data_IF_805006029424
#
_entry.id   IF_805006029424
#
_cell.length_a   1.000
_cell.length_b   1.000
_cell.length_c   1.000
_cell.angle_alpha   90.00
_cell.angle_beta   90.00
_cell.angle_gamma   90.00
#
_symmetry.space_group_name_H-M   'P 1'
#
loop_
_entity.id
_entity.type
_entity.pdbx_description
1 polymer ?
#
# COMPACT_ATOMS: atom_id res chain seq x y z
N UNK A 1 -16.15 17.36 7.65
CA UNK A 1 -16.64 15.31 7.49
C UNK A 1 -16.48 15.64 5.84
N UNK A 2 -15.54 15.55 4.83
CA UNK A 2 -15.61 14.80 3.59
C UNK A 2 -15.74 13.59 3.50
N UNK A 3 -16.76 13.55 3.23
CA UNK A 3 -17.42 11.58 2.53
C UNK A 3 -16.50 11.50 1.48
N UNK A 4 -15.60 10.58 1.53
CA UNK A 4 -14.78 10.08 0.33
C UNK A 4 -15.50 9.02 -0.65
N UNK A 5 -15.84 9.94 -1.99
CA UNK A 5 -16.28 9.19 -2.87
C UNK A 5 -15.76 8.37 -2.95
N UNK A 6 -15.84 7.03 -2.77
CA UNK A 6 -14.83 6.12 -3.28
C UNK A 6 -15.41 5.81 -4.18
N UNK A 7 -15.14 5.95 -5.52
CA UNK A 7 -16.28 5.52 -6.62
C UNK A 7 -16.14 4.00 -6.60
N UNK A 8 -17.04 3.18 -7.31
CA UNK A 8 -17.34 2.03 -7.35
C UNK A 8 -16.06 1.52 -8.48
N UNK A 9 -16.04 2.36 -9.20
CA UNK A 9 -14.57 1.80 -9.85
C UNK A 9 -13.47 1.16 -9.11
N UNK A 10 -12.94 2.69 -8.01
CA UNK A 10 -11.95 2.60 -7.47
C UNK A 10 -12.28 1.00 -6.15
N UNK A 11 -13.19 0.73 -6.00
CA UNK A 11 -13.75 -0.27 -5.01
C UNK A 11 -13.68 -2.35 -6.08
N UNK A 12 -14.00 -2.03 -7.59
CA UNK A 12 -13.98 -2.96 -7.98
C UNK A 12 -12.43 -3.44 -8.30
N UNK A 13 -10.98 -2.44 -8.69
CA UNK A 13 -10.27 -2.36 -9.42
C UNK A 13 -9.64 -2.81 -7.79
N UNK A 14 -9.40 -2.31 -6.45
CA UNK A 14 -9.56 -3.00 -5.33
C UNK A 14 -9.43 -4.20 -4.83
N UNK A 15 -10.49 -4.78 -4.92
CA UNK A 15 -11.31 -6.22 -5.04
C UNK A 15 -10.62 -7.02 -5.85
N UNK A 16 -10.38 -6.88 -7.19
CA UNK A 16 -9.59 -7.01 -8.20
C UNK A 16 -8.03 -7.92 -7.82
N UNK A 17 -7.45 -6.71 -7.66
CA UNK A 17 -5.93 -6.22 -6.97
C UNK A 17 -6.18 -7.45 -5.85
N UNK A 18 -6.88 -8.06 -5.00
CA UNK A 18 -7.01 -8.29 -3.78
C UNK A 18 -6.92 -9.82 -4.10
N UNK A 19 -7.69 -9.97 -5.41
CA UNK A 19 -7.84 -11.65 -5.64
C UNK A 19 -6.08 -11.93 -6.46
N UNK A 20 -5.65 -11.22 -7.35
CA UNK A 20 -4.66 -11.38 -7.87
C UNK A 20 -3.33 -11.34 -6.60
N UNK A 21 -3.66 -10.86 -5.85
CA UNK A 21 -2.55 -10.96 -4.69
C UNK A 21 -2.97 -12.58 -3.59
N UNK A 22 -3.72 -12.90 -3.21
CA UNK A 22 -4.19 -13.66 -2.66
C UNK A 22 -4.14 -15.20 -3.81
N UNK A 23 -3.96 -15.39 -5.01
CA UNK A 23 -3.38 -16.28 -6.28
C UNK A 23 -1.92 -16.49 -6.74
N UNK A 24 -1.37 -17.51 -5.78
CA UNK A 24 0.07 -17.75 -6.04
C UNK A 24 0.51 -17.43 -7.61
N UNK A 25 0.15 -18.32 -8.70
CA UNK A 25 0.41 -17.71 -9.95
C UNK A 25 -0.15 -16.51 -10.62
N UNK A 26 -1.08 -15.97 -10.01
CA UNK A 26 -1.26 -14.07 -10.84
C UNK A 26 -0.21 -13.71 -9.88
N UNK A 27 -0.01 -14.10 -8.79
CA UNK A 27 1.13 -13.40 -7.97
C UNK A 27 2.55 -13.32 -8.85
N UNK A 28 2.60 -14.10 -8.99
CA UNK A 28 3.64 -14.20 -9.93
C UNK A 28 3.99 -13.48 -11.40
N UNK A 29 2.92 -13.65 -12.26
CA UNK A 29 2.61 -13.06 -13.19
C UNK A 29 2.31 -11.19 -12.90
N UNK A 30 1.93 -10.84 -11.66
CA UNK A 30 1.83 -9.61 -11.47
C UNK A 30 3.14 -9.14 -10.91
N UNK A 31 4.23 -9.46 -10.74
CA UNK A 31 5.68 -9.84 -10.73
C UNK A 31 6.51 -9.66 -12.24
N UNK A 32 5.95 -10.11 -12.78
CA UNK A 32 7.04 -10.37 -14.39
C UNK A 32 6.09 -9.59 -15.48
N UNK A 33 4.84 -9.13 -15.10
CA UNK A 33 4.02 -8.44 -16.15
C UNK A 33 3.58 -7.49 -15.26
N UNK A 34 3.88 -6.85 -14.62
CA UNK A 34 3.22 -5.45 -13.28
C UNK A 34 1.77 -5.02 -14.62
N UNK A 35 2.40 -3.82 -15.57
CA UNK A 35 2.21 -2.88 -16.40
C UNK A 35 0.83 -3.61 -17.09
N UNK A 36 0.97 -4.86 -17.98
CA UNK A 36 -0.18 -5.59 -18.54
C UNK A 36 -1.37 -6.28 -17.51
N UNK A 37 -0.76 -6.81 -16.33
CA UNK A 37 -1.72 -7.42 -15.00
C UNK A 37 -2.87 -6.35 -14.40
N UNK A 38 -1.72 -5.19 -14.29
CA UNK A 38 -2.92 -3.69 -13.49
C UNK A 38 -3.81 -3.16 -15.24
N UNK A 39 -3.14 -2.87 -16.23
CA UNK A 39 -3.87 -2.73 -17.06
C UNK A 39 -5.51 -3.57 -17.44
N UNK A 40 -5.31 -5.14 -17.41
CA UNK A 40 -6.80 -5.77 -17.23
C UNK A 40 -7.50 -5.72 -16.21
N UNK A 41 -7.23 -5.13 -15.16
CA UNK A 41 -7.79 -4.80 -14.21
C UNK A 41 -8.33 -3.58 -14.20
N UNK A 42 -7.97 -2.87 -15.09
CA UNK A 42 -8.72 -1.59 -14.93
C UNK A 42 -7.73 -0.23 -14.54
N UNK A 43 -6.48 -0.65 -14.54
CA UNK A 43 -5.68 0.40 -13.78
C UNK A 43 -4.98 1.04 -14.69
N UNK A 44 -5.37 2.34 -15.23
CA UNK A 44 -4.89 3.79 -16.19
C UNK A 44 -4.40 4.74 -15.50
N UNK A 45 -2.97 4.47 -15.77
CA UNK A 45 -2.14 5.66 -15.08
C UNK A 45 -0.70 4.76 -14.53
N UNK A 46 0.26 6.12 -14.32
CA UNK A 46 1.73 5.85 -14.04
C UNK A 46 1.54 5.09 -12.95
N UNK A 47 1.23 3.61 -12.59
CA UNK A 47 1.63 3.10 -11.34
C UNK A 47 2.91 2.62 -10.53
N UNK A 48 3.33 2.69 -9.63
CA UNK A 48 4.41 2.26 -8.95
C UNK A 48 3.94 1.02 -7.99
N UNK A 49 4.70 -0.25 -8.54
CA UNK A 49 4.16 -1.35 -7.21
C UNK A 49 5.19 -1.39 -5.99
N UNK A 50 4.86 -1.61 -5.12
CA UNK A 50 5.83 -1.40 -4.37
C UNK A 50 5.77 -2.75 -3.32
N UNK A 51 6.62 -3.60 -3.11
CA UNK A 51 6.29 -4.70 -2.99
C UNK A 51 6.66 -4.87 -1.57
N UNK A 52 5.92 -5.36 -0.02
CA UNK A 52 6.84 -5.33 1.22
C UNK A 52 7.10 -7.12 1.57
N UNK A 53 8.66 -6.85 2.12
CA UNK A 53 9.25 -8.11 2.65
C UNK A 53 9.07 -8.11 4.09
N UNK A 54 9.45 -9.06 4.49
CA UNK A 54 9.78 -9.59 6.13
C UNK A 54 10.31 -8.30 6.50
N UNK A 55 11.20 -7.42 6.22
CA UNK A 55 12.11 -6.11 6.89
C UNK A 55 11.75 -5.36 6.42
N UNK A 56 11.21 -4.85 5.33
CA UNK A 56 10.31 -3.60 4.91
C UNK A 56 8.91 -3.44 4.49
N UNK A 57 8.60 -2.31 5.10
CA UNK A 57 6.94 -1.69 4.60
C UNK A 57 6.88 -0.82 4.33
N UNK A 58 6.35 -0.51 2.80
CA UNK A 58 5.91 0.80 1.98
C UNK A 58 4.02 1.51 3.21
N UNK A 59 4.65 2.69 2.96
CA UNK A 59 3.58 3.66 3.82
C UNK A 59 3.06 4.78 2.86
N UNK A 60 1.82 4.53 2.39
CA UNK A 60 1.77 5.55 1.18
C UNK A 60 1.08 6.74 2.12
N UNK A 61 1.68 7.75 2.21
CA UNK A 61 1.31 8.81 3.04
C UNK A 61 0.74 10.52 2.06
N UNK A 62 -0.26 10.42 1.68
CA UNK A 62 -0.90 11.35 1.09
C UNK A 62 -0.05 12.81 0.88
N UNK A 63 0.66 12.96 -0.05
CA UNK A 63 0.98 14.29 -0.08
C UNK A 63 0.76 15.29 1.02
N UNK A 64 -0.99 16.26 0.61
CA UNK A 64 -1.05 17.55 1.50
C UNK A 64 -1.46 17.14 2.80
N UNK A 65 -1.37 16.06 3.38
CA UNK A 65 -1.91 15.74 4.89
C UNK A 65 -0.20 16.63 5.40
N UNK A 66 0.27 15.53 5.44
CA UNK A 66 1.70 15.53 5.99
C UNK A 66 3.16 15.72 5.33
N UNK A 67 3.01 16.68 4.39
CA UNK A 67 4.14 17.08 3.77
C UNK A 67 5.15 17.66 4.18
N UNK A 68 4.94 18.68 5.18
CA UNK A 68 5.76 19.75 5.62
C UNK A 68 6.85 18.36 6.78
N UNK A 69 6.49 17.11 7.62
CA UNK A 69 6.85 16.63 8.47
C UNK A 69 7.64 15.26 7.91
N UNK A 70 6.89 14.59 6.45
CA UNK A 70 8.28 13.92 5.65
C UNK A 70 9.17 14.61 4.96
N UNK A 71 8.86 15.75 4.45
CA UNK A 71 10.06 16.29 4.19
C UNK A 71 10.83 16.82 4.52
N UNK A 72 11.03 16.97 6.14
CA UNK A 72 11.87 17.28 7.11
C UNK A 72 12.49 16.14 7.93
N UNK A 73 12.04 15.08 7.20
CA UNK A 73 12.72 13.77 7.67
C UNK A 73 12.06 13.51 9.27
N UNK A 74 11.17 13.43 9.83
CA UNK A 74 10.54 13.49 11.09
C UNK A 74 10.90 11.79 11.77
N UNK A 75 11.76 11.83 12.22
CA UNK A 75 12.12 10.20 12.55
C UNK A 75 10.96 9.90 13.73
N UNK A 76 10.07 10.91 14.57
CA UNK A 76 9.28 10.63 15.49
C UNK A 76 7.83 10.31 14.98
N UNK A 77 7.55 11.07 13.82
CA UNK A 77 6.59 11.24 13.12
C UNK A 77 6.68 9.52 12.66
N UNK A 78 7.60 9.36 11.80
CA UNK A 78 7.65 8.02 10.95
C UNK A 78 7.10 6.88 12.40
N UNK A 79 8.14 6.57 13.07
CA UNK A 79 7.83 5.79 14.08
C UNK A 79 6.35 5.70 14.72
N UNK A 80 5.74 6.85 14.88
CA UNK A 80 4.36 6.66 15.07
C UNK A 80 3.49 6.44 14.04
N UNK A 81 3.43 6.89 12.69
CA UNK A 81 2.99 6.32 11.64
C UNK A 81 3.63 4.66 11.62
N UNK A 82 4.62 4.23 11.77
CA UNK A 82 5.03 2.78 11.89
C UNK A 82 4.37 2.24 12.73
N UNK A 83 4.04 2.99 14.69
CA UNK A 83 2.99 2.29 15.00
C UNK A 83 1.77 1.92 14.87
N UNK A 84 0.92 2.94 14.29
CA UNK A 84 0.12 2.96 13.65
C UNK A 84 -0.49 1.99 12.86
N UNK A 85 0.15 2.09 12.06
CA UNK A 85 0.34 0.92 10.42
C UNK A 85 0.08 -0.44 11.27
N UNK A 86 1.64 -0.68 12.01
CA UNK A 86 1.67 -1.90 12.82
C UNK A 86 0.85 -2.59 13.86
N UNK A 87 -0.32 -1.17 14.15
CA UNK A 87 -0.91 -1.74 15.81
C UNK A 87 -1.66 -2.46 15.74
N UNK A 88 -1.77 -3.57 14.20
CA UNK A 88 -3.35 -4.76 15.01
C UNK A 88 -2.13 -6.31 14.45
N UNK A 89 -0.80 -5.77 13.59
CA UNK A 89 -0.08 -6.91 13.66
C UNK A 89 0.72 -6.95 14.73
N UNK A 90 0.25 -7.73 16.17
CA UNK A 90 0.92 -7.70 17.30
C UNK A 90 2.02 -8.35 16.99
N UNK A 91 3.24 -7.69 17.28
CA UNK A 91 4.37 -8.05 17.86
C UNK A 91 4.17 -8.84 19.24
N UNK A 92 4.00 -10.01 19.50
CA UNK A 92 3.89 -11.08 20.56
C UNK A 92 5.38 -10.88 21.12
N UNK A 93 6.67 -10.88 20.43
CA UNK A 93 8.10 -10.59 20.62
C UNK A 93 8.48 -9.25 20.24
N UNK A 94 8.77 -8.63 21.14
CA UNK A 94 9.65 -7.70 21.45
C UNK A 94 10.75 -8.13 21.53
N UNK A 95 11.71 -7.66 20.92
CA UNK A 95 13.47 -8.31 21.52
C UNK A 95 13.61 -7.75 22.64
N UNK A 96 14.19 -8.78 23.26
CA UNK A 96 14.82 -8.43 24.78
C UNK A 96 16.13 -7.09 24.20
#
# INVERSE_FOLDING_TARGET
MHTKTTSQTNLEIGSKLGAIIQDTSSRTELIENPSQVLAEIGVTGDVTLLADTADMVHLVVPADVDVNRAAAGDEAYFEELGRAALGTCFYDDLPE
#
